data_IF_277719100802
#
_entry.id   IF_277719100802
#
_cell.length_a   1.000
_cell.length_b   1.000
_cell.length_c   1.000
_cell.angle_alpha   90.00
_cell.angle_beta   90.00
_cell.angle_gamma   90.00
#
_symmetry.space_group_name_H-M   'P 1'
#
loop_
_entity.id
_entity.type
_entity.pdbx_description
1 polymer ?
#
# COMPACT_ATOMS: atom_id res chain seq x y z
N UNK A 1 -19.09 37.37 -12.47
CA UNK A 1 -17.49 37.99 -12.39
C UNK A 1 -16.92 36.58 -11.62
N UNK A 2 -16.08 36.35 -12.26
CA UNK A 2 -15.16 34.77 -11.77
C UNK A 2 -14.79 35.02 -10.23
N UNK A 3 -15.36 34.30 -9.59
CA UNK A 3 -14.94 33.89 -8.23
C UNK A 3 -13.37 33.82 -7.95
N UNK A 4 -12.76 34.23 -7.35
CA UNK A 4 -11.50 34.42 -7.41
C UNK A 4 -11.13 32.67 -6.65
N UNK A 5 -10.49 32.18 -6.64
CA UNK A 5 -9.89 30.70 -5.82
C UNK A 5 -9.74 31.03 -3.97
N UNK A 6 -9.28 31.88 -4.03
CA UNK A 6 -9.12 32.79 -2.56
C UNK A 6 -10.60 33.37 -2.06
N UNK A 7 -11.38 33.90 -2.87
CA UNK A 7 -12.73 34.28 -2.57
C UNK A 7 -13.62 32.37 -2.09
N UNK A 8 -13.08 31.87 -3.25
CA UNK A 8 -13.52 30.47 -2.63
C UNK A 8 -13.57 29.79 -1.19
N UNK A 9 -12.20 29.74 -0.98
CA UNK A 9 -11.66 29.01 0.45
C UNK A 9 -12.46 30.13 1.37
N UNK A 10 -12.56 31.05 1.15
CA UNK A 10 -13.20 32.11 2.19
C UNK A 10 -14.56 32.15 2.30
N UNK A 11 -14.95 31.95 1.61
CA UNK A 11 -16.45 31.35 1.42
C UNK A 11 -16.66 29.81 1.98
N UNK A 12 -15.85 28.67 1.80
CA UNK A 12 -16.24 27.34 2.54
C UNK A 12 -15.56 26.75 3.13
N UNK A 13 -14.75 27.67 4.20
CA UNK A 13 -13.57 27.77 5.03
C UNK A 13 -15.22 27.29 6.21
N UNK A 14 -14.90 26.23 7.27
CA UNK A 14 -15.94 26.18 7.97
C UNK A 14 -15.56 25.25 9.52
N UNK A 15 -15.68 24.97 10.33
CA UNK A 15 -15.32 23.79 11.28
C UNK A 15 -15.44 22.40 10.81
N UNK A 16 -14.57 21.41 11.41
CA UNK A 16 -14.97 19.83 11.01
C UNK A 16 -16.46 19.36 11.07
N UNK A 17 -16.59 19.80 12.50
CA UNK A 17 -18.49 19.37 12.81
C UNK A 17 -19.02 19.76 12.05
N UNK A 18 -19.12 21.27 11.76
CA UNK A 18 -20.29 22.33 10.85
C UNK A 18 -20.40 21.34 9.30
N UNK A 19 -18.64 21.26 8.61
CA UNK A 19 -18.59 20.08 7.37
C UNK A 19 -19.56 18.52 7.59
N UNK A 20 -18.84 18.05 8.54
CA UNK A 20 -20.11 16.95 8.80
C UNK A 20 -21.05 17.12 8.59
N UNK A 21 -21.99 17.76 10.01
CA UNK A 21 -23.47 17.99 9.99
C UNK A 21 -24.27 18.53 8.71
N UNK A 22 -23.60 19.38 7.59
CA UNK A 22 -23.73 19.92 6.80
C UNK A 22 -24.09 19.20 5.36
N UNK A 23 -23.26 17.88 5.51
CA UNK A 23 -22.77 17.31 3.75
C UNK A 23 -23.26 16.22 4.08
N UNK A 24 -23.15 14.84 5.48
CA UNK A 24 -23.32 13.86 5.46
C UNK A 24 -24.35 13.69 6.54
N UNK A 25 -25.64 12.49 5.52
CA UNK A 25 -26.57 12.21 5.97
C UNK A 25 -26.91 10.70 6.13
N UNK A 26 -27.50 10.08 7.10
CA UNK A 26 -27.75 8.77 6.99
C UNK A 26 -27.82 8.15 5.74
N UNK A 27 -27.38 7.03 5.62
CA UNK A 27 -27.34 6.10 3.94
C UNK A 27 -26.14 6.66 3.59
N UNK A 28 -25.40 7.28 3.41
CA UNK A 28 -24.26 8.12 2.44
C UNK A 28 -23.41 6.97 2.81
N UNK A 29 -22.72 6.40 1.46
CA UNK A 29 -21.21 6.08 1.72
C UNK A 29 -19.88 7.38 1.57
N UNK A 30 -19.34 6.87 2.69
CA UNK A 30 -18.21 7.95 2.40
C UNK A 30 -16.60 6.99 2.41
N UNK A 31 -15.59 8.14 1.46
CA UNK A 31 -14.41 7.55 1.92
C UNK A 31 -13.51 8.16 2.50
N UNK A 32 -12.84 7.87 3.38
CA UNK A 32 -11.27 8.70 4.14
C UNK A 32 -10.20 8.62 3.19
N UNK A 33 -9.78 9.79 3.58
CA UNK A 33 -8.05 9.61 2.68
C UNK A 33 -7.18 8.51 3.98
N UNK A 34 -6.21 8.37 2.99
CA UNK A 34 -5.43 6.99 3.37
C UNK A 34 -4.06 7.39 4.47
N UNK A 35 -4.06 6.59 4.77
CA UNK A 35 -2.79 6.38 5.61
C UNK A 35 -2.58 7.78 6.58
N UNK A 36 -1.00 8.09 6.03
CA UNK A 36 -0.76 9.52 6.77
C UNK A 36 -1.64 10.53 6.45
N UNK A 37 -2.29 10.37 5.56
CA UNK A 37 -2.93 11.45 5.06
C UNK A 37 -4.50 11.55 5.82
N UNK A 38 -4.98 10.78 6.41
CA UNK A 38 -6.28 10.40 6.90
C UNK A 38 -6.29 11.43 7.42
N UNK A 39 -7.99 12.21 7.35
CA UNK A 39 -8.25 13.31 7.74
C UNK A 39 -8.81 13.55 9.56
N UNK A 40 -8.12 13.36 10.58
CA UNK A 40 -8.32 13.31 11.83
C UNK A 40 -9.47 13.99 12.55
N UNK A 41 -9.49 15.49 12.03
CA UNK A 41 -10.57 16.36 12.61
C UNK A 41 -12.15 15.67 12.12
N UNK A 42 -12.03 14.90 10.52
CA UNK A 42 -13.23 14.98 10.24
C UNK A 42 -13.90 13.38 10.97
N UNK A 43 -12.64 12.52 11.12
CA UNK A 43 -13.09 11.31 11.40
C UNK A 43 -13.67 11.64 13.07
N UNK A 44 -13.03 12.59 13.75
CA UNK A 44 -13.74 12.69 15.54
C UNK A 44 -14.76 13.49 15.06
N UNK A 45 -14.93 14.43 14.16
CA UNK A 45 -16.56 15.02 13.65
C UNK A 45 -17.56 13.76 13.79
N UNK A 46 -17.01 13.43 12.69
CA UNK A 46 -18.26 11.70 12.59
C UNK A 46 -18.76 11.00 13.43
N UNK A 47 -17.48 10.74 14.36
CA UNK A 47 -18.04 10.26 15.97
C UNK A 47 -18.82 11.39 16.73
N UNK A 48 -18.64 12.55 16.70
CA UNK A 48 -19.42 13.24 17.54
C UNK A 48 -20.87 13.25 17.31
N UNK A 49 -21.33 13.42 15.94
CA UNK A 49 -22.01 13.94 15.41
C UNK A 49 -23.15 12.71 14.98
N UNK A 50 -22.34 11.44 15.62
CA UNK A 50 -22.74 10.07 14.84
C UNK A 50 -24.56 9.55 15.48
N UNK A 51 -25.41 10.26 16.40
CA UNK A 51 -26.29 10.09 16.72
C UNK A 51 -27.59 10.41 16.06
N UNK A 52 -27.06 11.25 14.72
CA UNK A 52 -27.65 11.83 13.98
C UNK A 52 -27.85 11.12 12.88
N UNK A 53 -26.64 10.52 12.84
CA UNK A 53 -26.66 9.36 11.83
C UNK A 53 -26.97 7.74 11.61
N UNK A 54 -27.35 7.27 10.74
CA UNK A 54 -27.95 5.87 10.72
C UNK A 54 -27.91 5.47 9.24
N UNK A 55 -27.23 4.25 9.46
CA UNK A 55 -26.54 3.37 8.59
C UNK A 55 -25.55 3.98 7.50
N UNK A 56 -24.88 4.76 7.93
CA UNK A 56 -23.44 4.99 7.00
C UNK A 56 -22.62 4.29 6.62
N UNK A 57 -22.09 4.08 5.59
CA UNK A 57 -20.70 3.21 5.21
C UNK A 57 -19.85 3.85 5.06
N UNK A 58 -19.10 3.46 5.36
CA UNK A 58 -17.31 4.56 5.50
C UNK A 58 -16.02 3.22 5.35
N UNK A 59 -15.26 3.73 3.74
CA UNK A 59 -14.68 3.02 3.31
C UNK A 59 -12.93 3.81 3.56
N UNK A 60 -12.18 3.05 4.11
CA UNK A 60 -10.51 3.08 4.12
C UNK A 60 -9.86 2.06 3.67
N UNK A 61 -8.67 2.13 3.76
CA UNK A 61 -7.31 1.03 3.77
C UNK A 61 -7.01 0.90 4.56
N UNK A 62 -6.05 2.21 5.47
CA UNK A 62 -4.93 2.02 6.50
C UNK A 62 -5.29 3.38 6.85
N UNK A 63 -5.06 3.20 8.01
CA UNK A 63 -5.79 4.52 8.96
C UNK A 63 -4.79 4.67 10.13
N UNK A 64 -3.59 5.70 10.17
CA UNK A 64 -2.50 5.55 10.85
C UNK A 64 -2.85 6.71 11.98
N UNK A 65 -4.29 7.87 11.83
CA UNK A 65 -4.45 8.94 12.58
C UNK A 65 -5.21 7.74 13.57
N UNK A 66 -6.11 8.47 14.84
CA UNK A 66 -6.72 8.01 15.69
C UNK A 66 -8.53 7.46 15.06
N UNK A 67 -8.69 6.01 15.06
CA UNK A 67 -9.52 5.86 13.59
C UNK A 67 -11.16 5.99 14.47
N UNK A 68 -11.42 7.20 15.02
CA UNK A 68 -12.71 7.33 15.60
C UNK A 68 -13.97 6.66 15.25
N UNK A 69 -14.34 6.50 13.86
CA UNK A 69 -15.23 5.52 13.04
C UNK A 69 -15.27 4.42 13.34
N UNK A 70 -14.05 3.60 14.12
CA UNK A 70 -14.28 2.20 14.11
C UNK A 70 -14.52 1.76 15.80
N UNK A 71 -14.78 2.99 16.46
CA UNK A 71 -15.42 2.87 17.84
C UNK A 71 -16.75 1.73 18.04
N UNK A 72 -15.91 1.09 18.90
CA UNK A 72 -17.75 0.72 19.52
C UNK A 72 -18.60 1.42 19.43
N UNK A 73 -18.85 2.79 19.45
CA UNK A 73 -20.16 3.51 19.65
C UNK A 73 -20.87 4.05 18.63
N UNK A 74 -19.83 3.84 17.76
CA UNK A 74 -20.40 4.04 15.89
C UNK A 74 -21.13 2.58 15.24
N UNK A 75 -21.54 1.72 16.21
CA UNK A 75 -22.09 0.83 16.14
C UNK A 75 -24.05 1.26 15.78
N UNK A 76 -24.34 1.03 14.36
CA UNK A 76 -25.40 1.56 14.18
C UNK A 76 -25.49 2.78 13.71
N UNK A 77 -24.80 3.70 13.39
CA UNK A 77 -24.54 4.72 12.82
C UNK A 77 -23.79 4.81 11.46
N UNK A 78 -22.41 4.49 11.87
CA UNK A 78 -21.05 4.19 10.80
C UNK A 78 -20.74 2.77 10.89
N UNK A 79 -20.92 1.93 9.68
CA UNK A 79 -20.41 0.45 9.47
C UNK A 79 -19.54 0.78 8.45
N UNK A 80 -18.17 0.40 8.78
CA UNK A 80 -16.71 0.68 8.55
C UNK A 80 -17.02 -0.65 7.19
N UNK A 81 -16.26 -0.15 5.93
CA UNK A 81 -15.87 -1.54 4.69
C UNK A 81 -14.29 -1.44 4.18
N UNK A 82 -13.86 -2.32 4.60
CA UNK A 82 -12.04 -2.14 4.85
C UNK A 82 -11.92 -3.35 3.55
N UNK A 83 -10.51 -2.77 2.62
CA UNK A 83 -9.58 -3.45 1.87
C UNK A 83 -8.38 -3.86 2.21
N UNK A 84 -8.26 -4.06 3.87
CA UNK A 84 -6.95 -3.56 4.06
C UNK A 84 -7.33 -3.54 5.67
N UNK A 85 -6.86 -4.85 6.12
CA UNK A 85 -6.93 -4.89 7.89
C UNK A 85 -5.72 -4.75 8.97
N UNK A 86 -5.59 -3.88 9.65
CA UNK A 86 -4.20 -3.13 10.36
C UNK A 86 -4.59 -3.50 11.84
N UNK A 87 -3.23 -2.91 12.78
CA UNK A 87 -3.38 -3.72 14.32
C UNK A 87 -4.62 -2.73 14.67
N UNK A 88 -5.40 -1.53 14.20
CA UNK A 88 -6.52 -1.08 14.75
C UNK A 88 -7.51 -1.14 14.46
N UNK A 89 -7.96 -1.85 13.19
CA UNK A 89 -8.65 -2.31 12.50
C UNK A 89 -9.15 -4.00 12.68
N UNK A 90 -8.42 -5.08 12.82
CA UNK A 90 -8.55 -6.23 13.38
C UNK A 90 -9.56 -6.51 14.45
N UNK A 91 -9.28 -5.80 15.62
CA UNK A 91 -10.15 -6.18 16.32
C UNK A 91 -11.88 -5.95 16.25
N UNK A 92 -12.08 -4.73 15.01
CA UNK A 92 -13.23 -4.69 15.33
C UNK A 92 -14.09 -5.49 14.42
N UNK A 93 -13.15 -5.91 13.25
CA UNK A 93 -13.51 -6.75 12.33
C UNK A 93 -13.40 -8.45 13.10
N UNK A 94 -12.94 -8.74 13.66
CA UNK A 94 -12.96 -10.03 14.68
C UNK A 94 -14.62 -9.84 15.75
N UNK A 95 -14.57 -8.35 15.80
CA UNK A 95 -15.73 -8.14 16.70
C UNK A 95 -17.24 -8.01 15.87
N UNK A 96 -16.64 -8.48 14.48
CA UNK A 96 -18.19 -8.40 13.58
C UNK A 96 -18.38 -6.91 13.30
N UNK A 97 -17.41 -5.86 13.33
CA UNK A 97 -17.98 -4.47 13.06
C UNK A 97 -17.76 -3.54 11.97
N UNK A 98 -16.78 -4.66 10.98
CA UNK A 98 -16.43 -4.05 9.73
C UNK A 98 -16.59 -4.99 8.86
N UNK A 99 -16.77 -4.51 7.63
CA UNK A 99 -16.72 -5.82 6.60
C UNK A 99 -15.57 -5.09 5.72
N UNK A 100 -15.28 -6.86 5.27
CA UNK A 100 -14.28 -6.61 4.37
C UNK A 100 -14.44 -7.07 2.55
N UNK A 101 -14.01 -5.85 1.99
CA UNK A 101 -13.94 -5.88 1.09
C UNK A 101 -12.64 -6.44 -0.21
N UNK A 102 -12.73 -7.87 -0.64
CA UNK A 102 -11.82 -8.55 -1.63
C UNK A 102 -11.35 -7.59 -2.94
N UNK A 103 -10.59 -7.01 -3.13
CA UNK A 103 -10.24 -7.09 -4.33
C UNK A 103 -8.80 -5.94 -4.49
N UNK A 104 -8.42 -6.37 -5.73
CA UNK A 104 -6.73 -5.73 -6.33
C UNK A 104 -6.79 -4.17 -5.84
N UNK A 105 -5.84 -3.78 -5.47
CA UNK A 105 -5.41 -2.53 -5.06
C UNK A 105 -5.60 -1.52 -6.39
N UNK A 106 -5.45 -1.84 -7.44
CA UNK A 106 -5.35 -0.69 -8.79
C UNK A 106 -6.84 -0.49 -9.12
N UNK A 107 -7.45 -2.05 -8.60
CA UNK A 107 -8.97 -1.79 -9.37
C UNK A 107 -10.11 -0.98 -8.43
N UNK A 108 -9.58 0.06 -7.22
CA UNK A 108 -10.47 0.58 -6.44
C UNK A 108 -10.95 1.86 -7.25
N UNK A 109 -9.91 2.67 -7.82
CA UNK A 109 -10.06 3.86 -8.66
C UNK A 109 -11.71 3.95 -9.42
N UNK A 110 -11.28 2.44 -10.12
CA UNK A 110 -12.72 1.95 -10.81
C UNK A 110 -13.97 1.54 -10.13
N UNK A 111 -13.71 1.19 -9.12
CA UNK A 111 -15.11 1.01 -8.21
C UNK A 111 -15.71 2.05 -8.13
N UNK A 112 -14.86 3.66 -7.45
CA UNK A 112 -15.21 5.09 -7.52
C UNK A 112 -16.12 5.12 -8.68
N UNK A 113 -15.09 5.60 -9.56
CA UNK A 113 -15.65 6.39 -11.08
C UNK A 113 -16.49 5.58 -11.32
N UNK A 114 -16.99 4.38 -11.85
CA UNK A 114 -18.19 3.90 -12.93
C UNK A 114 -18.80 3.33 -11.06
N UNK A 115 -18.73 3.94 -10.39
CA UNK A 115 -20.27 3.74 -9.22
C UNK A 115 -20.33 2.56 -8.77
N UNK A 116 -19.66 1.80 -8.73
CA UNK A 116 -19.80 0.29 -8.01
C UNK A 116 -19.87 0.39 -6.44
N UNK A 117 -19.16 1.58 -5.96
CA UNK A 117 -19.09 2.03 -4.72
C UNK A 117 -19.70 3.79 -5.31
N UNK A 118 -20.67 4.17 -5.15
CA UNK A 118 -21.18 5.49 -4.89
C UNK A 118 -20.36 6.82 -3.98
N UNK A 119 -19.49 7.23 -4.75
CA UNK A 119 -19.01 8.52 -2.81
C UNK A 119 -20.23 9.55 -3.10
N UNK A 120 -20.64 9.35 -1.90
CA UNK A 120 -21.36 10.69 -1.12
C UNK A 120 -20.49 11.46 -0.63
N UNK A 121 -19.98 11.21 0.25
CA UNK A 121 -18.99 11.97 0.16
C UNK A 121 -17.00 11.59 0.59
N UNK A 122 -15.94 12.60 -0.10
CA UNK A 122 -14.97 12.15 0.35
C UNK A 122 -14.41 13.37 1.19
N UNK A 123 -13.87 12.44 2.32
CA UNK A 123 -13.71 12.92 3.40
C UNK A 123 -12.10 12.85 3.44
N UNK A 124 -10.52 14.02 2.92
CA UNK A 124 -9.88 14.36 2.62
C UNK A 124 -8.77 14.91 3.66
N UNK A 125 -7.53 14.93 2.97
CA UNK A 125 -6.48 15.49 3.22
C UNK A 125 -5.50 16.29 2.40
N UNK A 126 -5.01 17.79 2.55
CA UNK A 126 -4.46 18.04 0.97
C UNK A 126 -4.08 18.86 1.83
N UNK A 127 -2.80 19.73 1.03
CA UNK A 127 -1.53 20.61 1.05
C UNK A 127 -2.32 21.90 1.29
N UNK A 128 -1.73 22.69 1.54
CA UNK A 128 -1.77 24.58 1.19
C UNK A 128 -2.01 24.40 -0.51
N UNK A 129 -2.72 25.37 -0.80
CA UNK A 129 -2.57 25.72 -2.31
C UNK A 129 -1.71 26.19 -2.50
N UNK A 130 -0.95 26.24 -3.91
CA UNK A 130 0.10 27.18 -4.69
C UNK A 130 -0.80 27.80 -5.12
N UNK A 131 -0.07 28.78 -6.33
CA UNK A 131 -0.16 30.36 -6.61
C UNK A 131 -1.53 30.59 -7.40
N UNK A 132 -1.81 28.98 -8.21
CA UNK A 132 -2.80 28.77 -9.00
C UNK A 132 -4.03 28.01 -8.37
N UNK A 133 -4.34 28.09 -7.03
CA UNK A 133 -5.36 27.62 -6.45
C UNK A 133 -5.41 26.11 -6.43
N UNK A 134 -4.21 25.35 -6.81
CA UNK A 134 -4.34 23.43 -6.43
C UNK A 134 -3.51 23.42 -5.12
N UNK A 135 -4.41 22.35 -4.32
CA UNK A 135 -3.59 21.51 -3.50
C UNK A 135 -3.36 20.73 -3.87
N UNK A 136 -1.86 19.72 -3.32
CA UNK A 136 -1.68 18.68 -3.77
C UNK A 136 -1.83 17.26 -2.36
N UNK A 137 -2.73 16.49 -2.86
CA UNK A 137 -3.26 15.22 -2.11
C UNK A 137 -1.84 15.10 -1.20
N UNK A 138 -0.83 15.59 -1.24
CA UNK A 138 0.21 15.63 -0.31
C UNK A 138 1.23 14.09 -1.01
N UNK A 139 1.04 12.83 0.46
CA UNK A 139 1.72 11.70 0.71
C UNK A 139 1.19 10.69 0.27
N UNK A 140 -0.15 10.88 -0.17
CA UNK A 140 -1.48 9.48 -0.41
C UNK A 140 -2.67 10.27 -1.48
N UNK A 141 -2.00 9.91 -2.57
CA UNK A 141 -3.29 9.53 -3.54
C UNK A 141 -4.42 8.79 -4.30
N UNK A 142 -3.31 7.85 -3.78
CA UNK A 142 -3.60 6.51 -4.12
C UNK A 142 -5.22 6.12 -5.15
N UNK A 143 -6.24 5.62 -3.99
CA UNK A 143 -7.40 5.67 -4.26
C UNK A 143 -8.66 7.16 -3.91
N UNK A 144 -7.31 8.15 -3.45
CA UNK A 144 -7.84 8.90 -1.99
C UNK A 144 -8.11 10.02 -3.48
N UNK A 145 -7.68 10.24 -4.81
CA UNK A 145 -7.82 11.12 -5.82
C UNK A 145 -8.67 10.57 -6.65
N UNK A 146 -9.21 9.72 -6.95
CA UNK A 146 -10.44 8.86 -7.55
C UNK A 146 -11.84 8.98 -6.50
N UNK A 147 -11.50 8.73 -5.61
CA UNK A 147 -12.41 9.42 -4.80
C UNK A 147 -12.87 10.61 -4.94
N UNK A 148 -12.55 11.33 -4.44
CA UNK A 148 -12.71 12.57 -4.33
C UNK A 148 -13.30 13.29 -6.01
N UNK A 149 -12.59 12.62 -6.42
CA UNK A 149 -13.40 13.28 -8.66
C UNK A 149 -14.46 12.53 -8.31
N UNK A 150 -15.11 11.51 -8.16
CA UNK A 150 -16.01 10.74 -7.71
C UNK A 150 -17.13 11.37 -7.05
N UNK A 151 -17.01 12.00 -6.00
CA UNK A 151 -17.39 11.96 -5.22
C UNK A 151 -18.62 13.26 -5.08
N UNK A 152 -19.89 13.08 -4.78
CA UNK A 152 -20.85 14.19 -4.64
C UNK A 152 -20.58 15.46 -3.80
N UNK A 153 -19.95 15.66 -2.49
CA UNK A 153 -19.22 16.29 -1.94
C UNK A 153 -18.02 15.96 -1.77
N UNK A 154 -16.85 16.86 -1.38
CA UNK A 154 -15.69 17.02 -1.00
C UNK A 154 -15.41 17.74 0.25
N UNK A 155 -15.46 17.43 1.27
CA UNK A 155 -14.58 17.95 2.70
C UNK A 155 -13.10 17.40 2.69
N UNK A 156 -12.22 18.42 2.51
CA UNK A 156 -10.91 18.85 3.04
C UNK A 156 -10.38 19.26 4.10
N UNK A 157 -9.34 18.79 4.76
CA UNK A 157 -8.99 19.37 5.88
C UNK A 157 -7.51 19.96 4.89
N UNK A 158 -7.44 21.18 4.90
CA UNK A 158 -6.23 21.95 4.41
C UNK A 158 -5.11 22.22 5.26
N UNK A 159 -3.97 21.22 5.70
CA UNK A 159 -3.12 21.02 6.50
C UNK A 159 -2.13 21.68 6.12
N UNK A 160 -1.13 22.63 6.96
CA UNK A 160 -0.17 23.61 6.46
C UNK A 160 1.52 22.86 6.61
N UNK A 161 1.40 21.41 7.18
CA UNK A 161 1.92 20.64 7.06
C UNK A 161 2.62 19.56 6.01
N UNK A 162 1.33 19.13 5.52
CA UNK A 162 0.96 18.66 4.30
C UNK A 162 1.92 19.07 2.77
N UNK A 163 3.26 18.12 2.70
CA UNK A 163 4.01 18.04 1.79
C UNK A 163 3.13 18.91 0.29
N UNK A 164 3.76 19.67 -0.66
CA UNK A 164 3.36 19.88 -2.06
C UNK A 164 4.01 18.74 -2.69
N UNK A 165 3.43 18.00 -3.69
CA UNK A 165 4.03 17.05 -4.45
C UNK A 165 2.97 16.89 -5.36
N UNK A 166 4.14 16.99 -6.55
CA UNK A 166 3.63 16.98 -8.39
C UNK A 166 3.27 15.88 -8.91
N UNK A 167 2.97 15.27 -9.94
CA UNK A 167 2.43 14.71 -10.44
C UNK A 167 1.01 14.88 -11.05
N UNK A 168 -0.01 13.60 -10.71
CA UNK A 168 -1.20 13.84 -10.71
C UNK A 168 -2.12 13.01 -9.46
N UNK A 169 -1.76 14.78 -9.10
CA UNK A 169 -1.74 14.65 -7.28
C UNK A 169 -2.25 15.69 -6.67
N UNK A 170 -3.33 16.54 -7.81
CA UNK A 170 -3.19 17.87 -7.51
C UNK A 170 -4.75 17.87 -7.44
N UNK A 171 -5.66 18.60 -6.84
CA UNK A 171 -6.76 18.91 -6.97
C UNK A 171 -7.24 20.95 -6.90
N UNK A 172 -8.07 21.12 -7.38
CA UNK A 172 -8.00 22.56 -7.66
C UNK A 172 -9.41 22.66 -6.24
N UNK A 173 -8.73 23.68 -5.15
CA UNK A 173 -9.73 24.61 -4.46
C UNK A 173 -10.93 24.54 -4.88
N UNK A 174 -11.59 25.47 -5.86
CA UNK A 174 -13.00 25.20 -6.30
C UNK A 174 -13.74 23.43 -6.50
N UNK A 175 -12.79 22.29 -6.09
CA UNK A 175 -13.79 21.14 -6.27
C UNK A 175 -13.95 21.19 -4.44
N UNK A 176 -13.55 21.63 -3.80
CA UNK A 176 -13.60 21.70 -2.44
C UNK A 176 -14.82 22.20 -1.86
N UNK A 177 -15.92 21.17 -1.71
CA UNK A 177 -17.37 21.90 -0.98
C UNK A 177 -17.27 22.33 0.26
N UNK A 178 -15.95 22.02 1.33
CA UNK A 178 -16.38 22.42 2.63
C UNK A 178 -14.83 22.35 2.99
N UNK A 179 -14.08 23.47 3.11
CA UNK A 179 -12.64 23.67 3.79
C UNK A 179 -12.66 23.65 5.16
N UNK A 180 -11.23 23.14 5.73
CA UNK A 180 -11.30 22.68 7.24
C UNK A 180 -9.57 22.96 7.53
N UNK A 181 -9.88 23.67 7.95
CA UNK A 181 -7.84 24.72 7.70
C UNK A 181 -7.34 23.65 9.21
N UNK A 182 -6.17 23.20 8.87
CA UNK A 182 -5.79 22.29 10.34
C UNK A 182 -4.28 23.08 9.92
N UNK A 183 -2.92 22.67 11.03
CA UNK A 183 -1.98 22.61 11.43
C UNK A 183 -1.86 22.05 12.27
N UNK A 184 -1.06 20.78 11.85
CA UNK A 184 -0.61 19.19 12.44
C UNK A 184 0.22 18.83 11.88
N UNK A 185 1.48 17.85 12.54
CA UNK A 185 2.55 16.80 11.77
C UNK A 185 1.34 15.60 11.38
N UNK A 186 1.92 15.08 10.60
CA UNK A 186 1.69 14.14 9.69
C UNK A 186 2.30 13.04 10.95
N UNK A 187 1.63 11.70 11.20
CA UNK A 187 2.10 10.78 11.62
C UNK A 187 3.71 10.30 10.88
N UNK A 188 4.66 10.41 11.53
CA UNK A 188 5.77 9.15 11.59
C UNK A 188 6.04 8.02 11.58
N UNK A 189 6.49 7.49 10.46
CA UNK A 189 6.48 5.77 10.82
C UNK A 189 8.24 5.49 10.79
N UNK A 190 8.59 5.26 11.81
CA UNK A 190 10.24 4.66 11.83
C UNK A 190 10.68 3.75 10.89
N UNK A 191 11.91 3.41 10.75
CA UNK A 191 12.15 2.00 10.32
C UNK A 191 12.82 1.19 10.73
N UNK A 192 11.81 0.15 10.71
CA UNK A 192 12.23 -0.72 11.16
C UNK A 192 13.84 -1.51 11.70
N UNK A 193 14.08 -2.13 12.50
CA UNK A 193 15.48 -2.19 13.30
C UNK A 193 15.57 -3.77 12.00
N UNK A 194 16.69 -3.49 11.51
CA UNK A 194 17.09 -4.85 10.84
C UNK A 194 17.94 -6.06 11.59
N UNK A 195 17.54 -7.11 11.71
CA UNK A 195 17.96 -8.60 12.03
C UNK A 195 18.79 -8.71 11.44
N UNK A 196 20.11 -10.42 12.21
CA UNK A 196 20.75 -11.05 11.14
C UNK A 196 19.68 -11.63 10.05
N UNK A 197 18.78 -12.23 10.19
CA UNK A 197 17.85 -12.93 9.19
C UNK A 197 17.29 -11.77 8.24
N UNK A 198 16.68 -10.77 8.22
CA UNK A 198 16.57 -10.14 7.55
C UNK A 198 18.12 -9.93 6.51
N UNK A 199 18.67 -8.78 6.96
CA UNK A 199 19.91 -8.55 6.36
C UNK A 199 20.22 -9.48 5.55
N UNK A 200 20.70 -11.08 5.85
CA UNK A 200 20.88 -11.96 4.66
C UNK A 200 20.09 -12.43 3.63
N UNK A 201 18.68 -12.07 3.83
CA UNK A 201 17.68 -11.90 3.18
C UNK A 201 17.59 -11.05 1.65
N UNK A 202 17.90 -9.82 2.12
CA UNK A 202 18.20 -8.67 1.82
C UNK A 202 19.26 -9.09 0.55
N UNK A 203 20.33 -9.37 1.45
CA UNK A 203 22.36 -9.37 1.00
C UNK A 203 21.37 -10.78 -0.45
N UNK A 204 20.38 -11.73 -0.47
CA UNK A 204 20.56 -12.90 -1.20
C UNK A 204 19.34 -12.14 -2.24
N UNK A 205 18.35 -11.46 -2.51
CA UNK A 205 17.37 -10.30 -3.01
C UNK A 205 18.28 -9.36 -3.95
N UNK A 206 19.34 -8.99 -2.97
CA UNK A 206 20.49 -7.82 -4.10
C UNK A 206 20.94 -8.29 -5.56
N UNK A 207 21.13 -9.56 -4.90
CA UNK A 207 21.84 -10.58 -6.26
C UNK A 207 21.42 -10.98 -7.46
N UNK A 208 19.64 -10.54 -7.38
CA UNK A 208 18.56 -10.56 -8.47
C UNK A 208 18.68 -9.11 -8.59
N UNK A 209 18.79 -7.95 -8.45
CA UNK A 209 19.29 -6.79 -9.09
C UNK A 209 20.18 -6.23 -9.72
N UNK A 210 19.79 -5.56 -10.38
CA UNK A 210 21.36 -4.78 -11.46
C UNK A 210 21.35 -3.83 -11.99
N UNK A 211 22.03 -3.15 -12.16
CA UNK A 211 22.10 -1.28 -12.46
C UNK A 211 21.48 -1.11 -13.75
N UNK A 212 20.13 -0.13 -13.26
CA UNK A 212 19.44 0.59 -14.22
C UNK A 212 17.71 -0.41 -13.86
N UNK A 213 18.03 -1.45 -13.23
CA UNK A 213 16.47 -2.01 -12.77
C UNK A 213 15.56 -1.11 -12.22
N UNK A 214 14.37 -1.12 -12.40
CA UNK A 214 13.43 -0.64 -11.81
C UNK A 214 12.68 -1.22 -10.94
N UNK A 215 12.24 -0.57 -9.72
CA UNK A 215 12.36 -1.47 -8.31
C UNK A 215 10.72 -0.96 -8.00
N UNK A 216 10.27 -1.34 -7.68
CA UNK A 216 9.04 -2.02 -6.43
C UNK A 216 9.31 -2.38 -5.55
N UNK A 217 9.15 -1.71 -4.22
CA UNK A 217 9.50 -2.53 -3.04
C UNK A 217 8.37 -2.11 -1.83
N UNK A 218 8.39 -2.74 -0.96
CA UNK A 218 7.35 -2.45 0.41
C UNK A 218 7.71 -1.61 1.53
N UNK A 219 7.71 -2.00 2.59
CA UNK A 219 7.88 -1.58 4.11
C UNK A 219 7.67 -2.81 4.98
N UNK A 220 9.18 -2.05 6.07
CA UNK A 220 9.64 -2.93 6.76
C UNK A 220 11.34 -3.53 6.88
N UNK A 221 11.25 -4.61 7.82
CA UNK A 221 13.12 -5.10 8.01
C UNK A 221 13.36 -5.36 6.81
N UNK A 222 13.06 -6.41 6.16
CA UNK A 222 13.25 -7.02 4.81
C UNK A 222 13.45 -6.15 3.67
N UNK A 223 12.59 -5.41 3.43
CA UNK A 223 12.54 -4.21 2.31
C UNK A 223 13.88 -3.55 2.36
N UNK A 224 13.80 -2.82 3.72
CA UNK A 224 14.77 -2.14 4.41
C UNK A 224 16.84 -2.75 4.31
N UNK A 225 16.82 -3.93 4.22
CA UNK A 225 17.65 -4.61 4.33
C UNK A 225 17.68 -4.38 3.16
N UNK A 226 17.19 -5.12 2.09
CA UNK A 226 16.94 -5.04 0.64
C UNK A 226 17.93 -3.77 0.49
N UNK A 227 17.19 -2.72 0.06
CA UNK A 227 17.77 -1.21 0.00
C UNK A 227 19.30 -0.84 0.50
N UNK A 228 19.40 -1.27 1.57
CA UNK A 228 21.22 -0.94 2.38
C UNK A 228 21.71 -2.09 1.60
N UNK A 229 21.64 -3.57 1.03
CA UNK A 229 22.77 -3.84 0.13
C UNK A 229 22.85 -3.77 -1.44
N UNK A 230 21.78 -2.49 -2.04
CA UNK A 230 22.11 -1.94 -3.27
C UNK A 230 23.34 -0.88 -2.95
N UNK A 231 24.19 -0.25 -2.30
CA UNK A 231 24.77 0.35 -1.97
C UNK A 231 25.43 1.08 -2.79
N UNK A 232 25.87 -0.32 -3.67
CA UNK A 232 27.10 -0.54 -4.94
C UNK A 232 26.22 -0.32 -6.37
N UNK A 233 25.24 -0.44 -6.27
CA UNK A 233 24.09 -0.34 -7.69
C UNK A 233 24.21 0.94 -8.08
N UNK A 234 24.10 1.06 -9.63
CA UNK A 234 23.95 2.15 -10.21
C UNK A 234 22.89 2.63 -11.28
N UNK A 235 21.96 3.82 -11.42
CA UNK A 235 20.80 4.32 -12.11
C UNK A 235 19.74 3.38 -11.93
N UNK A 236 19.86 3.09 -10.90
CA UNK A 236 17.72 2.63 -10.60
C UNK A 236 16.74 3.50 -10.53
N UNK A 237 16.16 2.62 -11.39
CA UNK A 237 14.20 3.32 -10.84
C UNK A 237 13.63 2.88 -10.09
N UNK A 238 12.64 3.95 -9.99
CA UNK A 238 11.71 3.55 -8.88
C UNK A 238 9.95 3.71 -9.40
N UNK A 239 9.47 3.09 -9.55
CA UNK A 239 8.07 2.82 -9.49
C UNK A 239 7.30 2.30 -8.92
N UNK A 240 6.86 2.53 -7.74
CA UNK A 240 6.27 1.56 -6.34
C UNK A 240 5.22 2.44 -5.73
N UNK A 241 4.43 0.92 -5.23
CA UNK A 241 3.37 1.97 -4.28
C UNK A 241 3.46 2.76 -3.61
N UNK A 242 4.90 2.31 -2.61
CA UNK A 242 5.12 3.22 -1.50
C UNK A 242 6.77 2.97 -1.26
N UNK A 243 6.79 4.41 -0.99
CA UNK A 243 7.71 5.25 -0.93
C UNK A 243 8.19 5.65 0.53
N UNK A 244 9.43 5.29 0.97
CA UNK A 244 9.93 4.68 2.24
C UNK A 244 11.45 5.91 2.50
N UNK A 245 11.65 6.01 3.74
CA UNK A 245 13.24 6.56 4.14
C UNK A 245 14.35 6.09 3.38
N UNK A 246 14.12 4.30 3.16
CA UNK A 246 14.99 3.82 2.68
C UNK A 246 15.40 4.51 1.32
N UNK A 247 14.31 4.52 0.42
CA UNK A 247 14.79 5.08 -0.60
C UNK A 247 14.91 6.21 -0.74
N UNK A 248 14.48 7.43 0.05
CA UNK A 248 15.01 8.45 0.22
C UNK A 248 16.82 8.69 0.47
N UNK A 249 16.85 7.33 1.04
CA UNK A 249 18.65 7.24 0.69
C UNK A 249 18.97 6.90 0.05
N UNK A 250 18.94 6.45 -0.60
CA UNK A 250 19.54 5.47 -2.26
C UNK A 250 19.02 6.67 -3.05
N UNK A 251 18.21 7.51 -3.29
CA UNK A 251 17.97 8.85 -4.17
C UNK A 251 19.78 9.92 -3.80
N UNK A 252 19.25 10.18 -2.34
CA UNK A 252 20.62 11.44 -1.44
C UNK A 252 22.13 10.77 -2.07
N UNK A 253 21.97 8.72 -1.98
CA UNK A 253 23.50 9.01 -2.22
C UNK A 253 23.65 8.44 -3.87
N UNK A 254 22.62 8.81 -4.48
CA UNK A 254 22.83 8.48 -6.26
C UNK A 254 22.62 7.28 -6.77
N UNK A 255 22.30 6.33 -5.96
CA UNK A 255 21.90 4.87 -6.57
C UNK A 255 21.02 5.12 -7.41
N UNK A 256 20.04 6.01 -7.10
CA UNK A 256 18.90 5.54 -7.87
C UNK A 256 18.68 6.83 -8.28
N UNK A 257 18.54 6.95 -10.21
CA UNK A 257 18.87 8.15 -10.48
C UNK A 257 17.37 8.06 -11.47
N UNK A 258 16.72 6.95 -11.76
CA UNK A 258 15.76 6.97 -12.84
C UNK A 258 16.05 7.15 -13.95
N UNK A 259 17.43 7.44 -14.22
CA UNK A 259 17.74 7.49 -15.43
C UNK A 259 17.46 6.47 -16.95
N UNK A 260 17.60 4.96 -16.13
CA UNK A 260 17.29 4.49 -17.45
C UNK A 260 15.80 3.66 -17.12
N UNK A 261 14.72 4.51 -16.45
CA UNK A 261 13.49 3.89 -16.53
C UNK A 261 12.94 4.18 -17.93
N UNK A 262 12.30 3.35 -18.44
CA UNK A 262 11.46 3.27 -19.89
C UNK A 262 10.20 4.28 -19.57
N UNK A 263 9.21 4.10 -18.45
CA UNK A 263 8.27 5.00 -18.12
C UNK A 263 8.50 5.82 -17.11
N UNK A 264 8.27 7.40 -17.45
CA UNK A 264 8.85 8.57 -16.51
C UNK A 264 10.29 8.20 -16.17
N UNK A 265 11.26 8.72 -17.44
CA UNK A 265 12.58 9.22 -16.83
C UNK A 265 12.54 9.89 -16.27
N UNK A 266 13.82 9.67 -15.05
CA UNK A 266 14.33 10.37 -14.10
C UNK A 266 13.37 10.70 -13.05
N UNK A 267 12.22 10.11 -13.35
CA UNK A 267 11.16 10.63 -12.03
C UNK A 267 11.16 9.38 -11.01
N UNK A 268 10.66 9.42 -10.02
CA UNK A 268 10.48 8.46 -8.85
C UNK A 268 8.75 8.19 -8.86
N UNK A 269 8.13 7.33 -9.18
CA UNK A 269 6.84 7.44 -9.07
C UNK A 269 6.29 6.57 -8.25
N UNK A 270 4.89 6.94 -7.18
CA UNK A 270 5.18 6.51 -6.34
C UNK A 270 2.97 7.17 -5.71
N UNK A 271 2.40 5.81 -5.36
CA UNK A 271 1.34 6.37 -4.62
C UNK A 271 1.07 6.82 -3.72
N UNK A 272 1.96 6.17 -2.47
CA UNK A 272 1.92 6.34 -0.80
C UNK A 272 3.20 6.83 -0.44
N UNK A 273 3.58 7.77 0.34
CA UNK A 273 4.82 7.80 1.10
C UNK A 273 4.68 7.81 2.68
N UNK A 274 5.37 7.18 3.01
CA UNK A 274 5.15 6.98 4.45
C UNK A 274 6.84 7.08 5.36
N UNK A 275 6.97 7.76 6.07
CA UNK A 275 8.25 7.58 7.19
C UNK A 275 8.53 8.62 7.71
N UNK A 276 9.84 9.00 8.29
CA UNK A 276 9.62 10.58 9.24
C UNK A 276 9.67 11.79 8.55
N UNK A 277 9.86 12.62 9.34
CA UNK A 277 9.25 14.27 9.43
C UNK A 277 10.66 14.28 8.09
N UNK A 278 11.55 13.99 8.05
CA UNK A 278 12.82 14.12 7.47
C UNK A 278 12.50 13.53 5.74
N UNK A 279 11.93 12.86 5.62
CA UNK A 279 10.85 12.00 4.63
C UNK A 279 9.98 13.40 3.72
N UNK A 280 9.29 13.72 5.11
CA UNK A 280 8.24 14.53 4.49
C UNK A 280 8.77 16.03 3.90
N UNK A 281 10.01 16.11 4.49
CA UNK A 281 10.41 17.68 4.18
C UNK A 281 11.26 17.10 2.88
N UNK A 282 11.79 15.93 2.56
CA UNK A 282 12.46 15.71 1.31
C UNK A 282 11.80 15.70 0.03
N UNK A 283 10.85 15.43 0.05
CA UNK A 283 9.73 15.13 -0.96
C UNK A 283 8.67 16.60 -1.14
N UNK A 284 8.77 17.37 -0.51
CA UNK A 284 8.15 18.86 -0.61
C UNK A 284 8.83 19.39 -1.66
N UNK A 285 7.45 19.40 -2.70
CA UNK A 285 8.25 20.51 -3.70
C UNK A 285 9.40 20.09 -4.86
N UNK A 286 9.97 18.78 -4.48
CA UNK A 286 11.20 17.56 -4.92
C UNK A 286 10.80 17.47 -6.62
N UNK A 287 10.66 18.21 -7.33
CA UNK A 287 10.66 17.56 -8.80
C UNK A 287 11.11 16.40 -9.22
N UNK A 288 11.66 15.95 -8.94
CA UNK A 288 12.28 14.19 -8.89
C UNK A 288 10.97 13.40 -8.49
N UNK A 289 10.10 13.76 -7.83
CA UNK A 289 8.63 12.92 -7.12
C UNK A 289 7.72 13.19 -7.72
N UNK A 290 6.94 11.88 -8.17
CA UNK A 290 5.45 12.57 -8.86
C UNK A 290 5.00 11.13 -8.17
N UNK A 291 3.30 11.72 -7.99
CA UNK A 291 2.86 10.82 -6.97
C UNK A 291 1.56 10.68 -8.22
N UNK A 292 1.17 9.37 -8.10
CA UNK A 292 0.00 8.78 -9.29
C UNK A 292 -1.14 7.99 -8.45
N UNK A 293 -2.33 8.17 -8.91
CA UNK A 293 -3.65 7.03 -8.29
C UNK A 293 -3.27 5.72 -8.68
N UNK A 294 -3.30 4.60 -7.93
CA UNK A 294 -3.16 2.91 -7.97
C UNK A 294 -3.28 2.49 -9.27
N UNK A 295 -4.35 3.36 -10.04
CA UNK A 295 -4.51 2.38 -11.63
C UNK A 295 -3.35 3.09 -12.60
N UNK A 296 -2.60 3.86 -12.19
CA UNK A 296 -1.51 4.10 -12.98
C UNK A 296 -0.26 3.44 -12.44
N UNK A 297 -0.22 3.46 -10.95
CA UNK A 297 1.26 2.80 -10.06
C UNK A 297 1.17 1.35 -10.14
N UNK A 298 -0.32 0.70 -10.16
CA UNK A 298 -0.26 -0.27 -8.98
C UNK A 298 -1.13 -1.44 -10.72
N UNK A 299 -1.10 -0.71 -11.62
CA UNK A 299 -1.73 -1.27 -12.95
C UNK A 299 -0.59 -2.47 -13.32
N UNK A 300 -1.41 -3.51 -13.68
CA UNK A 300 0.00 -4.49 -14.28
C UNK A 300 0.23 -4.33 -15.55
N UNK A 301 -0.19 -3.26 -16.27
CA UNK A 301 0.02 -3.11 -17.64
C UNK A 301 0.61 -2.01 -17.69
N UNK A 302 0.73 -0.93 -16.82
CA UNK A 302 1.49 -0.18 -16.83
C UNK A 302 2.54 0.04 -15.94
N UNK A 303 2.78 -1.35 -14.90
CA UNK A 303 3.93 -1.43 -13.99
C UNK A 303 4.71 -2.26 -15.34
N UNK A 304 4.03 -2.68 -16.30
CA UNK A 304 4.88 -3.96 -16.94
C UNK A 304 5.35 -3.20 -18.33
N UNK A 305 5.16 -1.98 -18.53
CA UNK A 305 5.72 -1.09 -19.53
C UNK A 305 7.31 -0.62 -19.07
N UNK A 306 7.81 -0.28 -17.75
CA UNK A 306 9.15 -0.75 -17.62
C UNK A 306 10.06 -1.93 -17.74
N UNK A 307 11.13 -2.07 -18.62
CA UNK A 307 11.86 -2.60 -18.32
C UNK A 307 12.54 -3.25 -17.46
N UNK A 308 12.82 -3.99 -17.12
CA UNK A 308 13.54 -4.29 -16.22
C UNK A 308 13.30 -4.24 -14.60
N UNK A 309 11.99 -4.72 -14.47
CA UNK A 309 10.93 -4.51 -13.42
C UNK A 309 11.25 -5.35 -12.32
N UNK A 310 11.71 -5.37 -11.38
CA UNK A 310 11.60 -5.81 -10.00
C UNK A 310 10.95 -5.92 -9.31
N UNK A 311 10.33 -6.23 -8.72
CA UNK A 311 8.90 -6.15 -7.21
C UNK A 311 9.71 -7.35 -6.19
N UNK A 312 9.32 -6.65 -4.98
CA UNK A 312 9.89 -7.02 -4.08
C UNK A 312 8.75 -7.50 -2.99
N UNK A 313 7.78 -8.17 -2.63
CA UNK A 313 7.18 -8.21 -1.87
C UNK A 313 7.24 -9.38 -0.63
N UNK A 314 6.37 -9.87 0.28
CA UNK A 314 6.24 -10.61 0.93
C UNK A 314 5.68 -11.41 1.17
N UNK A 315 4.92 -12.83 2.10
CA UNK A 315 4.31 -13.17 2.29
C UNK A 315 3.88 -13.46 3.72
N UNK A 316 3.16 -14.44 4.48
CA UNK A 316 2.52 -14.99 6.01
C UNK A 316 2.92 -16.14 5.08
N UNK A 317 2.47 -17.53 3.77
CA UNK A 317 3.21 -18.46 3.97
C UNK A 317 3.11 -19.14 2.58
N UNK A 318 4.01 -19.93 2.24
CA UNK A 318 3.81 -20.47 1.09
C UNK A 318 3.61 -22.15 0.72
N UNK A 319 2.95 -23.01 0.10
CA UNK A 319 2.65 -24.37 -0.08
C UNK A 319 3.68 -24.56 -0.94
N UNK A 320 3.62 -26.25 -0.75
CA UNK A 320 4.65 -26.49 -1.79
C UNK A 320 4.30 -27.08 -3.80
N UNK A 321 3.31 -26.30 -3.35
CA UNK A 321 2.73 -26.01 -4.98
C UNK A 321 2.98 -24.78 -5.86
N UNK A 322 3.85 -23.80 -4.54
CA UNK A 322 3.79 -22.19 -4.60
C UNK A 322 2.58 -21.72 -4.69
N UNK A 323 1.25 -21.97 -4.29
CA UNK A 323 0.44 -20.90 -3.50
C UNK A 323 0.73 -20.10 -2.55
N UNK A 324 0.44 -19.11 -2.75
CA UNK A 324 1.15 -18.03 -1.59
C UNK A 324 0.00 -17.32 -0.62
N UNK A 325 -0.73 -17.47 0.78
CA UNK A 325 -0.85 -16.78 1.40
C UNK A 325 -0.50 -15.74 1.95
N UNK A 326 -0.94 -14.46 2.40
CA UNK A 326 -0.09 -12.81 2.09
C UNK A 326 -1.19 -12.08 2.89
N UNK A 327 -2.56 -12.45 2.99
CA UNK A 327 -3.85 -11.86 3.66
C UNK A 327 -4.58 -12.47 4.92
N UNK A 328 -4.40 -13.75 5.09
CA UNK A 328 -5.39 -14.74 6.05
C UNK A 328 -4.45 -15.48 6.56
N UNK A 329 -4.98 -15.86 7.97
CA UNK A 329 -4.51 -17.08 8.52
C UNK A 329 -5.26 -17.72 9.02
N UNK A 330 -5.48 -19.40 8.19
CA UNK A 330 -6.34 -20.04 8.05
C UNK A 330 -7.69 -19.46 7.82
N UNK A 331 -8.83 -19.43 8.65
CA UNK A 331 -9.76 -18.48 7.99
C UNK A 331 -9.88 -16.92 8.65
N UNK A 332 -9.08 -16.53 9.47
CA UNK A 332 -9.24 -15.32 9.97
C UNK A 332 -8.49 -14.60 9.10
N UNK A 333 -9.29 -13.25 8.49
CA UNK A 333 -8.50 -12.61 7.88
C UNK A 333 -7.45 -11.88 8.25
N UNK A 334 -6.38 -10.92 8.29
CA UNK A 334 -5.19 -10.84 9.01
C UNK A 334 -4.85 -9.50 8.22
N UNK A 335 -5.13 -8.95 6.95
CA UNK A 335 -4.57 -7.86 6.36
C UNK A 335 -5.35 -7.59 4.83
N UNK A 336 -4.86 -7.63 3.56
CA UNK A 336 -5.62 -7.39 2.81
C UNK A 336 -4.12 -7.61 1.41
N UNK A 337 -4.69 -7.69 0.05
CA UNK A 337 -3.99 -8.05 -0.81
C UNK A 337 -2.83 -7.05 -1.36
N UNK A 338 -3.66 -5.78 -0.89
CA UNK A 338 -2.61 -4.37 -1.68
C UNK A 338 -1.88 -4.85 -2.97
N UNK A 339 -1.09 -4.02 -3.17
CA UNK A 339 -0.46 -4.47 -4.67
C UNK A 339 0.24 -5.44 -5.06
N UNK A 340 0.12 -6.62 -4.30
CA UNK A 340 1.26 -7.55 -4.25
C UNK A 340 1.13 -8.26 -5.41
N UNK A 341 0.21 -8.62 -5.85
CA UNK A 341 -0.14 -9.28 -7.18
C UNK A 341 -0.56 -8.66 -8.03
N UNK A 342 -0.65 -7.41 -8.25
CA UNK A 342 -0.38 -6.35 -8.76
C UNK A 342 0.98 -6.35 -9.70
N UNK A 343 2.10 -5.79 -9.05
CA UNK A 343 3.51 -6.23 -9.33
C UNK A 343 4.02 -7.45 -9.68
N UNK A 344 3.52 -8.45 -9.00
CA UNK A 344 3.85 -9.86 -9.55
C UNK A 344 3.40 -9.97 -11.15
N UNK A 345 2.44 -9.51 -11.63
CA UNK A 345 1.72 -9.49 -12.52
C UNK A 345 2.69 -8.27 -13.46
N UNK A 346 2.63 -7.27 -12.90
CA UNK A 346 3.36 -6.04 -14.08
C UNK A 346 4.65 -6.37 -14.35
N UNK A 347 5.72 -6.97 -12.81
CA UNK A 347 7.27 -7.54 -12.97
C UNK A 347 7.30 -8.75 -14.27
N UNK A 348 6.22 -9.35 -14.08
CA UNK A 348 5.95 -10.72 -15.31
C UNK A 348 5.55 -10.24 -17.24
N UNK A 349 5.00 -9.27 -16.82
CA UNK A 349 5.14 -8.62 -17.95
C UNK A 349 6.20 -8.00 -18.60
N UNK A 350 6.63 -7.24 -17.41
CA UNK A 350 8.07 -6.43 -18.27
C UNK A 350 8.95 -7.22 -18.41
N UNK A 351 9.80 -6.72 -19.81
CA UNK A 351 10.56 -7.41 -20.40
C UNK A 351 12.34 -7.18 -19.52
N UNK A 352 12.27 -8.37 -18.83
CA UNK A 352 13.80 -8.48 -18.39
C UNK A 352 13.08 -8.29 -17.03
N UNK A 353 11.54 -7.95 -16.34
CA UNK A 353 11.01 -7.92 -15.13
C UNK A 353 11.34 -9.15 -14.22
N UNK A 354 11.20 -9.35 -13.30
CA UNK A 354 11.55 -10.23 -12.16
C UNK A 354 10.72 -9.58 -10.94
N UNK A 355 9.64 -11.58 -10.23
CA UNK A 355 9.02 -10.55 -9.19
C UNK A 355 9.90 -11.86 -7.83
N UNK A 356 9.84 -11.20 -6.45
CA UNK A 356 10.38 -11.52 -5.59
C UNK A 356 9.76 -11.32 -4.25
N UNK A 357 9.28 -13.14 -4.18
CA UNK A 357 8.66 -12.91 -2.53
C UNK A 357 9.56 -13.19 -1.34
N UNK A 358 9.71 -12.18 -0.48
CA UNK A 358 10.72 -12.62 0.12
C UNK A 358 10.33 -12.54 1.95
N UNK A 359 10.48 -13.65 2.87
CA UNK A 359 10.14 -13.61 3.97
C UNK A 359 11.00 -14.60 4.72
N UNK A 360 11.21 -14.58 6.15
CA UNK A 360 11.90 -15.12 7.09
C UNK A 360 11.43 -17.03 7.25
N UNK A 361 12.44 -17.83 7.07
CA UNK A 361 11.96 -19.46 6.59
C UNK A 361 10.57 -19.58 7.87
N UNK A 362 10.73 -18.72 9.01
CA UNK A 362 10.04 -19.57 10.07
C UNK A 362 8.88 -18.15 10.38
N UNK A 363 8.51 -18.52 11.28
CA UNK A 363 7.79 -17.20 12.11
C UNK A 363 7.35 -17.90 13.89
N UNK A 364 6.67 -16.84 15.07
CA UNK A 364 6.52 -17.65 16.46
C UNK A 364 7.92 -17.80 16.93
N UNK A 365 8.78 -17.00 16.69
CA UNK A 365 10.47 -17.69 17.37
C UNK A 365 10.99 -18.90 16.61
N UNK A 366 10.81 -19.30 15.32
CA UNK A 366 11.09 -20.29 14.76
C UNK A 366 10.33 -21.86 14.95
N UNK A 367 9.30 -21.88 15.39
CA UNK A 367 8.01 -22.95 15.97
C UNK A 367 7.28 -23.13 14.73
N UNK A 368 7.04 -22.50 13.81
CA UNK A 368 6.47 -22.70 12.69
C UNK A 368 7.10 -22.18 11.40
N UNK A 369 7.04 -22.81 10.53
CA UNK A 369 7.62 -22.79 9.22
C UNK A 369 6.46 -22.09 8.57
N UNK A 370 7.10 -21.34 7.25
CA UNK A 370 6.10 -20.42 6.35
C UNK A 370 5.86 -21.10 5.29
N UNK A 371 7.15 -22.27 5.02
CA UNK A 371 6.91 -22.99 4.12
C UNK A 371 6.80 -24.20 4.15
N UNK A 372 4.92 -24.55 3.88
CA UNK A 372 4.35 -25.46 4.54
C UNK A 372 3.97 -26.61 3.07
N UNK A 373 3.68 -27.68 3.80
CA UNK A 373 2.89 -28.49 2.87
C UNK A 373 1.62 -28.75 1.84
N UNK A 374 0.66 -27.69 2.35
CA UNK A 374 0.00 -27.38 2.16
C UNK A 374 -1.03 -26.10 2.42
N UNK A 375 -1.38 -25.14 2.03
CA UNK A 375 -2.13 -24.11 3.23
C UNK A 375 -3.18 -24.31 4.14
N UNK A 376 -3.20 -23.77 5.52
CA UNK A 376 -4.02 -24.70 6.40
C UNK A 376 -5.63 -24.55 5.70
N UNK A 377 -6.20 -24.88 5.99
CA UNK A 377 -7.43 -25.22 5.58
C UNK A 377 -8.48 -23.73 5.84
N UNK A 378 -9.06 -23.25 4.54
CA UNK A 378 -9.43 -21.86 4.85
C UNK A 378 -8.63 -20.39 4.49
N UNK A 379 -7.56 -20.74 4.20
CA UNK A 379 -6.48 -19.62 3.89
C UNK A 379 -7.07 -19.35 2.78
N UNK A 380 -7.12 -17.99 2.26
CA UNK A 380 -6.90 -17.28 1.02
C UNK A 380 -5.77 -17.57 0.03
N UNK A 381 -5.57 -17.98 -0.66
CA UNK A 381 -4.34 -17.82 -1.77
C UNK A 381 -4.80 -16.36 -2.44
N UNK A 382 -4.00 -16.24 -2.10
CA UNK A 382 -3.63 -14.39 -2.18
C UNK A 382 -3.09 -13.84 -3.47
N UNK A 383 -1.73 -14.90 -3.84
CA UNK A 383 -1.27 -14.95 -5.14
C UNK A 383 -1.39 -16.73 -6.10
N UNK A 384 -2.16 -17.01 -6.54
CA UNK A 384 -1.77 -18.15 -7.15
C UNK A 384 -0.21 -18.60 -7.92
N UNK A 385 0.05 -19.76 -7.76
CA UNK A 385 0.84 -20.57 -8.46
C UNK A 385 1.60 -20.22 -9.61
N UNK A 386 0.91 -19.63 -10.66
CA UNK A 386 1.08 -19.48 -11.87
C UNK A 386 1.90 -18.26 -11.84
N UNK A 387 1.52 -17.17 -11.16
CA UNK A 387 2.08 -15.74 -10.61
C UNK A 387 3.37 -15.46 -10.47
N UNK A 388 3.75 -16.40 -9.28
CA UNK A 388 4.92 -16.48 -8.70
C UNK A 388 6.56 -17.11 -9.27
N UNK A 389 7.63 -16.79 -9.40
CA UNK A 389 8.50 -16.61 -9.91
C UNK A 389 9.99 -16.39 -9.00
N UNK A 390 10.35 -15.43 -7.94
CA UNK A 390 11.59 -16.22 -7.35
C UNK A 390 10.62 -15.64 -5.78
N UNK A 391 11.35 -17.18 -4.92
CA UNK A 391 11.19 -16.65 -3.58
C UNK A 391 12.43 -16.73 -2.87
N UNK A 392 12.74 -15.68 -2.08
CA UNK A 392 13.78 -16.11 -0.99
C UNK A 392 13.22 -15.96 0.13
N UNK A 393 14.48 -16.59 1.21
CA UNK A 393 14.45 -16.95 2.99
C UNK A 393 15.73 -16.55 3.22
N UNK A 394 16.22 -16.60 4.22
CA UNK A 394 17.48 -16.72 4.76
C UNK A 394 18.67 -17.57 4.63
N UNK A 395 17.98 -18.86 3.46
CA UNK A 395 18.55 -19.96 3.59
C UNK A 395 19.06 -20.07 1.66
N UNK A 396 18.60 -19.32 1.19
CA UNK A 396 18.49 -19.39 -0.06
C UNK A 396 17.52 -18.83 -1.34
N UNK A 397 17.53 -18.38 -2.16
CA UNK A 397 16.67 -18.19 -3.36
C UNK A 397 16.41 -19.39 -4.39
N UNK A 398 15.05 -19.49 -4.57
CA UNK A 398 14.92 -20.48 -5.39
C UNK A 398 14.25 -19.74 -6.84
N UNK A 399 14.06 -20.21 -8.21
CA UNK A 399 12.78 -19.99 -9.25
C UNK A 399 12.23 -20.86 -9.39
N UNK A 400 10.28 -20.30 -9.15
CA UNK A 400 9.51 -21.53 -9.50
C UNK A 400 9.29 -21.71 -10.90
N UNK A 401 8.91 -20.12 -11.61
CA UNK A 401 8.89 -20.41 -13.07
C UNK A 401 9.07 -21.06 -13.66
N UNK A 402 8.07 -21.62 -14.46
CA UNK A 402 9.10 -23.25 -15.44
C UNK A 402 9.26 -24.65 -14.76
N UNK A 403 8.80 -24.72 -13.32
CA UNK A 403 9.80 -25.85 -12.68
C UNK A 403 8.32 -26.79 -12.35
N UNK A 404 7.92 -28.01 -12.59
CA UNK A 404 7.28 -28.78 -12.39
C UNK A 404 7.23 -28.88 -11.11
N UNK A 405 5.64 -30.10 -10.39
CA UNK A 405 4.68 -29.42 -9.01
C UNK A 405 6.74 -30.24 -8.22
N UNK A 406 7.00 -31.56 -8.79
CA UNK A 406 7.96 -32.03 -8.06
C UNK A 406 9.04 -31.49 -7.80
N UNK A 407 9.51 -30.40 -8.91
CA UNK A 407 10.74 -29.44 -8.78
C UNK A 407 10.52 -28.11 -8.04
N UNK A 408 9.36 -27.84 -8.35
CA UNK A 408 8.62 -26.92 -7.07
C UNK A 408 9.11 -26.88 -5.51
N UNK A 409 8.14 -28.62 -4.98
CA UNK A 409 8.15 -28.61 -3.88
C UNK A 409 9.93 -29.09 -3.51
N UNK A 410 10.48 -29.57 -3.71
CA UNK A 410 11.78 -29.76 -3.89
C UNK A 410 12.84 -28.46 -3.84
N UNK A 411 12.52 -27.19 -4.44
CA UNK A 411 13.40 -26.21 -4.67
C UNK A 411 12.63 -25.67 -3.26
N UNK A 412 12.10 -25.33 -2.70
CA UNK A 412 10.87 -25.05 -1.68
C UNK A 412 11.85 -25.16 -0.43
N UNK A 413 11.78 -26.63 -0.30
CA UNK A 413 12.00 -27.26 0.67
C UNK A 413 13.66 -26.83 1.09
N UNK A 414 13.98 -27.19 0.43
CA UNK A 414 15.90 -26.66 0.32
C UNK A 414 16.04 -25.04 0.49
N UNK A 415 15.27 -24.58 0.36
CA UNK A 415 14.85 -22.70 1.46
C UNK A 415 14.22 -22.57 2.64
N UNK A 416 13.55 -23.89 2.88
CA UNK A 416 13.21 -23.88 4.36
C UNK A 416 14.11 -24.11 5.57
N UNK A 417 13.67 -23.61 6.41
CA UNK A 417 14.42 -24.06 7.90
C UNK A 417 14.78 -25.21 7.83
N UNK A 418 16.38 -25.92 8.43
CA UNK A 418 16.82 -27.23 8.04
C UNK A 418 15.69 -27.73 9.10
N UNK A 419 15.42 -28.05 9.75
CA UNK A 419 14.04 -28.86 11.22
C UNK A 419 12.93 -29.07 10.29
N UNK A 420 12.47 -28.17 9.64
CA UNK A 420 11.04 -28.48 8.79
C UNK A 420 11.22 -29.30 7.10
N UNK A 421 12.49 -29.31 6.60
CA UNK A 421 12.75 -30.20 5.57
C UNK A 421 12.92 -31.46 5.64
N UNK A 422 12.90 -32.47 7.09
CA UNK A 422 12.47 -34.12 6.94
C UNK A 422 10.86 -33.89 6.72
N UNK A 423 9.97 -33.27 7.24
CA UNK A 423 8.71 -33.53 6.98
C UNK A 423 8.40 -33.10 5.97
N UNK A 424 8.35 -31.98 5.36
CA UNK A 424 8.39 -31.64 4.04
C UNK A 424 8.67 -32.48 2.59
N UNK A 425 10.27 -33.20 2.71
CA UNK A 425 11.02 -34.22 2.20
C UNK A 425 9.82 -35.20 2.45
N UNK A 426 9.33 -35.71 3.78
CA UNK A 426 8.27 -37.20 3.21
C UNK A 426 7.51 -36.77 2.62
N UNK A 427 6.77 -35.70 2.85
CA UNK A 427 4.87 -35.38 1.84
C UNK A 427 5.27 -35.30 0.29
N UNK A 428 6.74 -34.77 -0.12
CA UNK A 428 7.10 -35.36 -1.00
C UNK A 428 7.27 -36.69 -1.79
N UNK A 429 7.83 -37.24 -1.11
CA UNK A 429 8.07 -38.57 -1.96
C UNK A 429 6.32 -39.66 -1.62
N UNK A 430 5.48 -38.92 -1.01
CA UNK A 430 4.16 -39.57 -0.99
C UNK A 430 3.32 -38.92 -1.93
N UNK A 431 3.32 -37.74 -2.36
CA UNK A 431 2.66 -36.78 -3.36
C UNK A 431 3.34 -37.77 -4.64
N UNK A 432 5.21 -38.22 -4.76
CA UNK A 432 5.22 -37.77 -6.10
C UNK A 432 6.14 -38.75 -6.26
N UNK A 433 6.48 -39.75 -5.24
CA UNK A 433 7.50 -41.00 -5.60
C UNK A 433 8.53 -40.61 -5.28
N UNK A 434 9.49 -41.69 -5.68
CA UNK A 434 11.06 -41.22 -5.16
C UNK A 434 11.99 -40.64 -6.18
#
# INVERSE_FOLDING_TARGET
MSTTWQEHIARHTTTALEAVRSAVKSGDFLVFGHAVAAPSSLSKALYDDRERLTDVKAFHMLYFAEPWHLRPEMVGHVHPVLNFLDKNSRPAYLDKRVDYLPCHFHELPDFFRNGIYPVDVALISVSEPNEEGYCSFGVSCDYTKPAAEAARIVIAEINKQMPFIGGDNLIHVTKLDYIVPVDRPLVELPLAPIGPVEQRIGELCAELIHDGDTLQIGIGAIPDAVLQSLRERKDLGLHTEMFTDGVMHMINSGNVTGEKKTLHPRKVVSSIIMGTKALYDFVNKNDMIEMYPVDHTNDPYMVGQNDNMVSINSCLEIDLYGQVASEAIGLNQYSGTGGQVDYLRGAKRSRGGRSILAFTSTAKDGTCSRIVPVLPSGATVTSGRNEVDYIATEYGVVRLRGLTLRQRALALTSIAHPDFRPGLMEVIRERFGE
#
